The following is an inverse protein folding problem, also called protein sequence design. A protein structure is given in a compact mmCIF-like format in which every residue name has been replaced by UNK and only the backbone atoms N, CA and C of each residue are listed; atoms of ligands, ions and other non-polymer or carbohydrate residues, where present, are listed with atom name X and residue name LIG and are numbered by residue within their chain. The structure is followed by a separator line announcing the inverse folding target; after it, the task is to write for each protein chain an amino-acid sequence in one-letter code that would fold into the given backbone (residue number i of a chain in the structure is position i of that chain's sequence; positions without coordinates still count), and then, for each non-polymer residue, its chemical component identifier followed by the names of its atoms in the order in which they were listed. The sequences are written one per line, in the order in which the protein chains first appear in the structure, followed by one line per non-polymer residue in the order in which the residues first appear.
data_IF_609628291180
#
_entry.id   IF_609628291180
#
_cell.length_a   1.000
_cell.length_b   1.000
_cell.length_c   1.000
_cell.angle_alpha   90.00
_cell.angle_beta   90.00
_cell.angle_gamma   90.00
#
_symmetry.space_group_name_H-M   'P 1'
#
loop_
_entity.id
_entity.type
_entity.pdbx_description
1 polymer ?
#
# COMPACT_ATOMS: atom_id res chain seq x y z
N UNK A 1 16.37 0.22 6.83
CA UNK A 1 17.05 1.65 6.09
C UNK A 1 17.21 1.29 4.10
N UNK A 2 16.03 2.70 3.42
CA UNK A 2 15.68 2.68 2.53
C UNK A 2 14.58 1.64 1.93
N UNK A 3 13.74 0.82 2.44
CA UNK A 3 13.05 0.44 1.63
C UNK A 3 11.47 0.51 1.59
N UNK A 4 10.92 2.23 2.36
CA UNK A 4 10.27 3.06 2.01
C UNK A 4 10.23 3.99 1.28
N UNK A 5 11.69 4.77 1.31
CA UNK A 5 11.94 5.35 0.15
C UNK A 5 11.77 5.14 -1.05
N UNK A 6 12.25 3.86 -1.19
CA UNK A 6 12.04 2.85 -2.56
C UNK A 6 10.93 2.83 -3.14
N UNK A 7 9.87 2.26 -2.18
CA UNK A 7 8.65 2.10 -2.17
C UNK A 7 7.78 3.25 -2.40
N UNK A 8 7.80 4.54 -2.06
CA UNK A 8 7.24 5.73 -2.35
C UNK A 8 7.73 6.51 -3.88
N UNK A 9 9.32 6.50 -4.29
CA UNK A 9 9.63 6.33 -5.75
C UNK A 9 8.86 5.85 -6.57
N UNK A 10 8.75 4.10 -6.29
CA UNK A 10 8.24 3.78 -7.23
C UNK A 10 6.54 3.96 -7.74
N UNK A 11 5.98 4.18 -6.56
CA UNK A 11 4.17 4.79 -6.48
C UNK A 11 4.05 6.07 -6.92
N UNK A 12 5.07 7.09 -6.69
CA UNK A 12 5.21 8.40 -7.65
C UNK A 12 5.42 7.95 -8.43
N UNK A 13 6.46 7.35 -9.42
CA UNK A 13 6.64 7.40 -10.69
C UNK A 13 5.67 6.57 -11.83
N UNK A 14 4.61 5.34 -10.69
CA UNK A 14 3.72 4.54 -11.75
C UNK A 14 2.72 5.97 -11.60
N UNK A 15 2.49 6.53 -10.43
CA UNK A 15 0.87 7.50 -10.35
C UNK A 15 1.29 8.49 -11.56
N UNK A 16 2.79 9.32 -11.72
CA UNK A 16 3.28 10.15 -12.54
C UNK A 16 3.25 9.73 -14.25
N UNK A 17 4.35 8.66 -14.40
CA UNK A 17 4.42 8.62 -15.87
C UNK A 17 3.37 7.69 -16.29
N UNK A 18 3.19 6.56 -15.49
CA UNK A 18 2.46 5.62 -16.34
C UNK A 18 0.69 5.73 -15.78
N UNK A 19 0.38 6.89 -15.50
CA UNK A 19 -1.42 7.08 -14.84
C UNK A 19 -1.96 5.62 -13.98
N UNK A 20 -1.14 5.07 -13.64
CA UNK A 20 -1.52 3.83 -12.90
C UNK A 20 -1.71 4.05 -11.57
N UNK A 21 -2.77 2.89 -11.11
CA UNK A 21 -3.47 2.93 -9.68
C UNK A 21 -2.30 1.87 -8.93
N UNK A 22 -2.05 2.17 -7.87
CA UNK A 22 -0.87 1.41 -6.70
C UNK A 22 -1.78 0.53 -5.27
N UNK A 23 -1.26 -0.68 -5.23
CA UNK A 23 -2.03 -1.25 -4.18
C UNK A 23 -0.87 -1.64 -2.99
N UNK A 24 -0.77 -1.07 -2.19
CA UNK A 24 0.34 -1.44 -1.28
C UNK A 24 -0.66 -2.91 0.33
N UNK A 25 -0.34 -3.35 0.28
CA UNK A 25 -0.77 -4.24 1.52
C UNK A 25 0.12 -4.89 2.39
N UNK A 26 -0.25 -4.06 3.29
CA UNK A 26 1.03 -4.32 4.33
C UNK A 26 0.80 -5.33 5.49
N UNK A 27 1.22 -6.52 5.27
CA UNK A 27 1.52 -7.76 6.10
C UNK A 27 2.11 -7.85 7.45
N UNK A 28 1.38 -7.62 8.54
CA UNK A 28 1.82 -7.90 9.94
C UNK A 28 3.07 -7.21 10.01
N UNK A 29 3.54 -6.15 9.12
CA UNK A 29 3.94 -4.47 9.20
C UNK A 29 3.61 -3.80 10.90
N UNK A 30 4.64 -3.25 11.91
CA UNK A 30 4.34 -2.29 12.86
C UNK A 30 3.29 -1.39 12.46
N UNK A 31 2.45 -1.42 13.68
CA UNK A 31 1.47 -0.37 13.24
C UNK A 31 2.42 1.43 13.30
N UNK A 32 2.95 1.43 13.76
CA UNK A 32 3.97 2.92 13.41
C UNK A 32 4.66 3.06 12.39
N UNK A 33 5.30 1.69 11.70
CA UNK A 33 5.72 1.70 10.50
C UNK A 33 4.47 2.35 9.35
N UNK A 34 3.54 1.58 9.63
CA UNK A 34 2.10 2.23 8.48
C UNK A 34 1.78 2.87 8.74
N UNK A 35 1.61 4.00 9.94
CA UNK A 35 1.21 5.13 10.21
C UNK A 35 2.15 6.45 9.78
N UNK A 36 3.61 5.60 9.59
CA UNK A 36 4.46 6.80 9.44
C UNK A 36 4.48 6.67 7.58
N UNK A 37 4.14 5.22 6.78
CA UNK A 37 3.92 5.57 5.46
C UNK A 37 2.83 6.32 4.82
N UNK A 38 1.46 5.76 5.98
CA UNK A 38 -0.09 7.08 5.45
C UNK A 38 0.27 8.38 5.02
N UNK A 39 1.74 8.93 6.52
CA UNK A 39 1.92 9.90 6.42
C UNK A 39 2.22 10.46 5.08
N UNK A 40 3.23 9.55 4.86
CA UNK A 40 4.66 9.46 3.49
C UNK A 40 3.44 9.69 2.14
N UNK A 41 2.38 9.11 2.56
CA UNK A 41 1.51 9.09 0.86
C UNK A 41 0.89 10.10 1.12
N UNK A 42 0.55 10.46 2.16
CA UNK A 42 -0.54 12.12 2.05
C UNK A 42 0.13 13.26 1.78
N UNK A 43 1.72 13.43 2.34
CA UNK A 43 2.85 14.75 2.56
C UNK A 43 3.38 14.84 0.67
N UNK A 44 3.03 13.26 0.51
CA UNK A 44 3.69 12.95 -1.07
C UNK A 44 2.85 13.57 -1.89
N UNK A 45 1.56 13.90 -1.98
CA UNK A 45 0.25 13.86 -2.31
C UNK A 45 -0.33 13.13 -3.48
N UNK A 46 -0.36 11.19 -3.17
CA UNK A 46 -0.57 10.21 -3.69
C UNK A 46 -1.53 9.47 -3.75
N UNK A 47 -1.82 9.92 -2.38
CA UNK A 47 -3.22 9.01 -1.59
C UNK A 47 -4.61 8.75 -2.50
N UNK A 48 -4.63 9.75 -3.49
CA UNK A 48 -5.65 9.38 -4.36
C UNK A 48 -5.21 8.33 -5.26
N UNK A 49 -3.95 7.76 -5.73
CA UNK A 49 -3.32 7.18 -6.53
C UNK A 49 -2.73 5.86 -6.07
N UNK A 50 -3.20 5.48 -4.56
CA UNK A 50 -2.63 4.58 -3.79
C UNK A 50 -3.76 3.54 -2.91
N UNK A 51 -4.11 2.54 -3.10
CA UNK A 51 -4.64 1.50 -2.19
C UNK A 51 -3.84 1.14 -0.92
N UNK A 52 -4.15 1.17 0.48
CA UNK A 52 -3.18 0.99 1.69
C UNK A 52 -4.35 0.47 2.21
N UNK A 53 -3.85 -1.33 2.40
CA UNK A 53 -4.37 -2.56 2.83
C UNK A 53 -3.53 -3.10 4.04
N UNK A 54 -3.81 -3.02 5.20
CA UNK A 54 -3.21 -2.95 6.68
C UNK A 54 -3.56 -4.30 7.15
N UNK A 55 -2.97 -5.13 7.84
CA UNK A 55 -2.54 -6.11 8.34
C UNK A 55 -1.80 -6.17 9.43
N UNK A 56 -1.64 -5.31 10.68
CA UNK A 56 -1.09 -4.72 11.48
C UNK A 56 -0.69 -6.05 12.27
N UNK A 57 0.37 -6.15 12.86
CA UNK A 57 1.29 -7.04 13.87
C UNK A 57 -0.01 -7.51 14.92
N UNK A 58 -0.76 -6.17 15.77
CA UNK A 58 -1.59 -6.57 16.48
C UNK A 58 -3.17 -6.75 16.28
N UNK A 59 -3.03 -7.14 14.90
CA UNK A 59 -3.92 -7.71 14.15
C UNK A 59 -4.11 -9.76 14.61
N UNK A 60 -5.12 -10.33 14.86
CA UNK A 60 -5.01 -11.73 14.57
C UNK A 60 -4.58 -12.46 13.88
N UNK A 61 -3.77 -13.56 13.88
CA UNK A 61 -3.41 -14.10 12.82
C UNK A 61 -4.24 -14.65 11.59
N UNK A 62 -5.75 -14.70 11.65
CA UNK A 62 -6.37 -15.14 10.69
C UNK A 62 -6.69 -13.87 10.22
N UNK A 63 -6.32 -12.48 10.34
CA UNK A 63 -6.25 -11.45 9.78
C UNK A 63 -5.12 -11.23 8.87
N UNK A 64 -4.18 -11.30 9.47
CA UNK A 64 -2.70 -11.28 8.49
C UNK A 64 -2.50 -11.65 7.59
N UNK A 65 -3.13 -13.78 8.02
CA UNK A 65 -3.06 -14.34 6.92
C UNK A 65 -3.92 -13.78 5.58
N UNK A 66 -4.69 -13.00 5.59
CA UNK A 66 -5.67 -13.01 4.85
C UNK A 66 -5.60 -11.53 4.13
N UNK A 67 -4.88 -10.53 4.84
CA UNK A 67 -5.09 -9.09 4.22
C UNK A 67 -4.07 -9.04 2.92
N UNK A 68 -2.67 -9.92 2.40
CA UNK A 68 -2.45 -9.95 1.47
C UNK A 68 -3.31 -10.45 -0.20
N UNK A 69 -4.21 -10.86 0.37
CA UNK A 69 -5.91 -11.49 -1.04
C UNK A 69 -6.55 -10.06 -0.46
N UNK A 70 -6.80 -9.87 0.24
CA UNK A 70 -7.51 -8.56 0.15
C UNK A 70 -6.64 -7.32 -0.31
N UNK A 71 -5.51 -6.87 -0.80
CA UNK A 71 -4.66 -6.20 -1.98
C UNK A 71 -4.79 -6.87 -3.07
N UNK A 72 -4.11 -8.34 -2.94
CA UNK A 72 -4.30 -9.16 -4.27
C UNK A 72 -5.84 -8.58 -4.94
N UNK A 73 -6.87 -8.48 -4.34
CA UNK A 73 -8.50 -7.90 -5.16
C UNK A 73 -8.63 -6.84 -5.17
N UNK A 74 -8.23 -5.96 -4.63
CA UNK A 74 -7.99 -4.11 -5.41
C UNK A 74 -6.98 -4.53 -6.24
N UNK A 75 -5.85 -4.96 -6.31
CA UNK A 75 -5.17 -4.99 -7.45
C UNK A 75 -5.46 -5.35 -9.03
N UNK A 76 -6.53 -6.32 -8.49
CA UNK A 76 -7.00 -7.23 -9.47
C UNK A 76 -8.02 -6.39 -10.25
N UNK A 77 -9.19 -5.38 -9.53
CA UNK A 77 -10.02 -4.74 -9.69
C UNK A 77 -9.48 -3.99 -10.71
N UNK A 78 -8.32 -2.96 -10.16
CA UNK A 78 -7.77 -2.21 -11.15
C UNK A 78 -7.12 -2.60 -12.23
N UNK A 79 -6.84 -3.94 -12.50
CA UNK A 79 -6.44 -4.93 -13.43
C UNK A 79 -7.48 -4.51 -14.45
N UNK A 80 -8.48 -5.17 -14.12
CA UNK A 80 -9.91 -5.86 -14.84
C UNK A 80 -10.61 -4.40 -15.10
N UNK A 81 -10.77 -3.14 -14.58
CA UNK A 81 -11.67 -1.88 -14.78
C UNK A 81 -10.90 -1.19 -14.89
N UNK A 82 -9.40 -0.59 -14.47
CA UNK A 82 -9.01 0.30 -14.61
C UNK A 82 -8.33 0.61 -15.70
#
# INVERSE_FOLDING_TARGET
VGKTVTLMELIRNIAVEHSGYSVFAGVGERTREGNDFYHEMKDGGVLDKVALVYGQMNEPPGARARVALTGLTVAEYFRDQG
#
